data_IF_988185202329
#
_entry.id   IF_988185202329
#
_cell.length_a   1.000
_cell.length_b   1.000
_cell.length_c   1.000
_cell.angle_alpha   90.00
_cell.angle_beta   90.00
_cell.angle_gamma   90.00
#
_symmetry.space_group_name_H-M   'P 1'
#
loop_
_entity.id
_entity.type
_entity.pdbx_description
1 polymer ?
#
# COMPACT_ATOMS: atom_id res chain seq x y z
N UNK A 1 -32.49 -19.41 46.64
CA UNK A 1 -31.08 -19.07 46.58
C UNK A 1 -31.56 -18.44 45.13
N UNK A 2 -30.86 -17.08 45.24
CA UNK A 2 -30.75 -16.14 43.67
C UNK A 2 -29.10 -16.28 43.65
N UNK A 3 -28.80 -16.86 42.24
CA UNK A 3 -27.38 -16.86 41.68
C UNK A 3 -27.23 -15.32 41.34
N UNK A 4 -26.76 -14.70 41.94
CA UNK A 4 -25.72 -13.08 41.00
C UNK A 4 -24.84 -13.76 40.08
N UNK A 5 -25.03 -13.27 38.64
CA UNK A 5 -24.06 -13.72 38.02
C UNK A 5 -23.10 -12.63 37.58
N UNK A 6 -22.07 -12.58 38.11
CA UNK A 6 -21.42 -11.24 37.69
C UNK A 6 -20.90 -11.07 36.12
N UNK A 7 -20.96 -10.46 35.90
CA UNK A 7 -20.64 -10.16 34.23
C UNK A 7 -19.08 -9.31 34.41
N UNK A 8 -17.96 -9.94 34.39
CA UNK A 8 -17.06 -9.55 34.42
C UNK A 8 -16.33 -9.01 32.97
N UNK A 9 -16.37 -7.58 33.08
CA UNK A 9 -16.20 -6.56 31.98
C UNK A 9 -14.63 -6.23 31.98
N UNK A 10 -13.79 -7.34 31.28
CA UNK A 10 -12.57 -7.37 30.58
C UNK A 10 -12.32 -5.51 29.97
N UNK A 11 -11.72 -4.66 30.51
CA UNK A 11 -11.77 -3.67 29.69
C UNK A 11 -9.91 -3.44 29.33
N UNK A 12 -9.94 -3.79 28.43
CA UNK A 12 -8.42 -4.09 27.57
C UNK A 12 -7.83 -2.89 27.28
N UNK A 13 -7.16 -2.22 28.09
CA UNK A 13 -6.56 -1.01 28.46
C UNK A 13 -5.53 -1.18 27.52
N UNK A 14 -5.53 -0.48 25.71
CA UNK A 14 -4.01 -0.60 25.08
C UNK A 14 -3.18 0.64 25.53
N UNK A 15 -2.23 -0.21 26.08
CA UNK A 15 -1.05 1.14 26.49
C UNK A 15 -0.98 1.80 25.59
N UNK A 16 -0.77 3.23 25.88
CA UNK A 16 -0.07 4.17 25.08
C UNK A 16 1.28 3.91 24.54
N UNK A 17 2.11 3.64 25.59
CA UNK A 17 3.58 3.57 25.40
C UNK A 17 3.51 1.96 24.29
N UNK A 18 2.80 1.35 24.46
CA UNK A 18 3.20 -0.25 23.37
C UNK A 18 2.81 0.83 21.60
N UNK A 19 1.87 1.49 21.55
CA UNK A 19 1.49 1.76 20.19
C UNK A 19 2.94 2.96 19.74
N UNK A 20 3.63 3.17 20.60
CA UNK A 20 4.17 4.37 20.46
C UNK A 20 5.76 3.90 20.14
N UNK A 21 6.03 2.58 20.99
CA UNK A 21 7.21 1.53 20.13
C UNK A 21 7.24 0.70 19.36
N UNK A 22 5.62 0.27 19.06
CA UNK A 22 5.49 -0.40 17.50
C UNK A 22 5.92 0.63 16.46
N UNK A 23 5.73 2.29 16.30
CA UNK A 23 5.59 3.32 15.28
C UNK A 23 6.37 3.37 15.05
N UNK A 24 7.75 3.74 16.42
CA UNK A 24 9.30 3.67 16.44
C UNK A 24 10.02 2.60 14.86
N UNK A 25 9.72 1.51 15.78
CA UNK A 25 9.96 0.05 15.47
C UNK A 25 10.11 -0.12 13.51
N UNK A 26 8.55 0.42 13.29
CA UNK A 26 8.06 0.79 11.81
C UNK A 26 8.91 1.61 11.13
N UNK A 27 9.40 2.85 11.52
CA UNK A 27 10.14 3.95 11.43
C UNK A 27 11.51 3.37 11.03
N UNK A 28 12.20 3.07 12.05
CA UNK A 28 13.62 2.74 12.26
C UNK A 28 13.78 1.24 11.03
N UNK A 29 13.01 0.61 11.10
CA UNK A 29 13.02 -1.00 9.85
C UNK A 29 12.98 -0.26 8.45
N UNK A 30 12.34 0.99 8.06
CA UNK A 30 12.07 2.02 6.74
C UNK A 30 13.61 2.70 6.85
N UNK A 31 13.84 3.30 8.11
CA UNK A 31 15.53 3.88 7.77
C UNK A 31 16.59 2.71 7.50
N UNK A 32 16.39 1.91 7.48
CA UNK A 32 17.63 1.05 7.39
C UNK A 32 17.83 0.65 6.24
N UNK A 33 16.48 1.22 4.84
CA UNK A 33 17.07 0.66 4.26
C UNK A 33 16.27 -0.63 3.68
N UNK A 34 17.14 -1.33 2.27
CA UNK A 34 16.49 -2.47 2.03
C UNK A 34 15.11 -3.64 2.11
N UNK A 35 14.19 -2.49 2.06
CA UNK A 35 12.94 -2.68 1.95
C UNK A 35 11.76 -2.58 0.71
N UNK A 36 11.03 -3.41 0.62
CA UNK A 36 9.82 -3.23 -0.65
C UNK A 36 8.25 -2.81 0.31
N UNK A 37 8.37 -1.98 -0.22
CA UNK A 37 7.39 -1.29 0.11
C UNK A 37 5.93 -0.97 -0.95
N UNK A 38 4.62 -1.65 -0.17
CA UNK A 38 3.91 -1.73 -0.79
C UNK A 38 2.81 -0.52 -0.39
N UNK A 39 2.03 0.11 -1.24
CA UNK A 39 0.55 0.90 -0.87
C UNK A 39 0.20 0.61 -1.91
N UNK A 40 -1.27 0.24 -1.28
CA UNK A 40 -2.51 0.95 -1.58
C UNK A 40 -2.54 1.47 -2.44
N UNK A 41 -3.17 2.51 -3.51
CA UNK A 41 -3.13 3.77 -3.49
C UNK A 41 -4.58 4.20 -2.68
N UNK A 42 -4.24 5.58 -2.45
CA UNK A 42 -5.25 6.22 -1.57
C UNK A 42 -6.55 6.13 -1.96
N UNK A 43 -7.51 6.72 -1.08
CA UNK A 43 -8.75 6.70 -1.32
C UNK A 43 -9.76 7.07 -2.55
N UNK A 44 -10.07 6.22 -3.36
CA UNK A 44 -10.98 6.42 -4.16
C UNK A 44 -12.45 5.62 -3.76
N UNK A 45 -13.72 6.34 -3.93
CA UNK A 45 -14.55 5.70 -3.15
C UNK A 45 -15.32 4.89 -4.65
N UNK A 46 -15.98 3.87 -3.83
CA UNK A 46 -16.82 3.15 -4.85
C UNK A 46 -15.73 1.62 -5.43
N UNK A 47 -16.37 0.88 -5.86
CA UNK A 47 -16.00 -0.62 -6.42
C UNK A 47 -15.35 -0.67 -7.72
N UNK A 48 -14.63 -1.16 -7.99
CA UNK A 48 -13.91 -1.71 -9.58
C UNK A 48 -13.72 -0.26 -10.48
N UNK A 49 -13.97 0.04 -11.57
CA UNK A 49 -13.44 0.91 -12.93
C UNK A 49 -15.42 1.10 -13.68
N UNK A 50 -15.55 2.11 -13.74
CA UNK A 50 -16.71 1.65 -15.31
C UNK A 50 -16.55 0.92 -16.17
N UNK A 51 -17.73 0.16 -17.26
CA UNK A 51 -17.44 -0.26 -18.05
C UNK A 51 -16.89 0.01 -19.35
N UNK A 52 -17.10 1.28 -20.06
CA UNK A 52 -15.68 2.29 -20.65
C UNK A 52 -14.29 2.18 -20.39
N UNK A 53 -13.93 1.73 -19.56
CA UNK A 53 -12.44 2.02 -18.58
C UNK A 53 -11.54 1.63 -19.82
N UNK A 54 -11.04 2.79 -20.03
CA UNK A 54 -9.19 2.83 -21.17
C UNK A 54 -8.14 3.24 -19.81
N UNK A 55 -7.43 2.63 -20.27
CA UNK A 55 -6.09 3.08 -19.03
C UNK A 55 -5.68 4.04 -19.74
N UNK A 56 -5.62 5.17 -20.55
CA UNK A 56 -5.11 6.02 -21.20
C UNK A 56 -6.14 7.28 -20.61
N UNK A 57 -7.04 7.13 -20.42
CA UNK A 57 -8.32 8.12 -20.19
C UNK A 57 -8.57 8.04 -18.60
N UNK A 58 -8.13 9.26 -17.85
CA UNK A 58 -8.97 8.98 -16.56
C UNK A 58 -9.99 9.64 -16.31
N UNK A 59 -10.74 10.37 -17.03
CA UNK A 59 -12.27 10.28 -17.20
C UNK A 59 -13.21 9.10 -17.44
N UNK A 60 -12.57 8.08 -17.66
CA UNK A 60 -13.50 7.11 -17.92
C UNK A 60 -13.07 5.40 -16.60
N UNK A 61 -12.21 6.16 -15.55
CA UNK A 61 -11.59 5.23 -14.43
C UNK A 61 -12.10 6.15 -13.17
N UNK A 62 -12.22 4.60 -12.41
CA UNK A 62 -12.43 4.88 -10.46
C UNK A 62 -11.43 5.95 -10.01
N UNK A 63 -11.35 7.22 -10.04
CA UNK A 63 -10.18 7.85 -9.35
C UNK A 63 -10.31 8.59 -8.11
N UNK A 64 -9.30 9.09 -7.56
CA UNK A 64 -9.10 9.52 -6.41
C UNK A 64 -10.52 10.92 -5.79
N UNK A 65 -10.58 10.60 -4.68
CA UNK A 65 -11.56 11.86 -3.96
C UNK A 65 -10.74 12.99 -3.16
N UNK A 66 -11.25 13.77 -3.17
CA UNK A 66 -10.39 15.06 -2.34
C UNK A 66 -9.87 14.69 -0.61
N UNK A 67 -10.40 13.60 -0.23
CA UNK A 67 -9.76 12.75 0.83
C UNK A 67 -8.32 12.38 0.98
N UNK A 68 -9.00 11.33 -0.65
CA UNK A 68 -8.04 10.19 -0.98
C UNK A 68 -6.68 11.10 -1.37
N UNK A 69 -6.98 12.50 -2.16
CA UNK A 69 -5.08 13.21 -2.55
C UNK A 69 -4.91 13.75 -1.22
N UNK A 70 -5.39 14.24 0.25
CA UNK A 70 -4.96 14.37 1.52
C UNK A 70 -4.39 13.34 2.07
N UNK A 71 -5.10 12.26 1.83
CA UNK A 71 -4.10 11.17 2.11
C UNK A 71 -3.16 10.91 1.82
N UNK A 72 -2.63 10.79 0.03
CA UNK A 72 -1.31 10.78 -0.53
C UNK A 72 -0.60 11.80 -0.23
N UNK A 73 -0.85 13.19 0.19
CA UNK A 73 -0.15 13.98 0.87
C UNK A 73 0.55 13.61 2.35
N UNK A 74 -0.64 12.98 3.13
CA UNK A 74 -0.20 12.23 4.54
C UNK A 74 1.01 11.64 4.14
N UNK A 75 0.91 10.62 3.26
CA UNK A 75 1.74 9.18 3.39
C UNK A 75 3.19 9.76 2.48
N UNK A 76 3.45 10.77 1.42
CA UNK A 76 4.41 11.78 1.37
C UNK A 76 5.27 12.46 2.54
N UNK A 77 4.16 13.07 3.25
CA UNK A 77 5.02 14.05 4.56
C UNK A 77 5.31 12.54 5.34
N UNK A 78 4.64 11.19 5.82
CA UNK A 78 5.25 10.40 6.06
C UNK A 78 6.74 10.18 6.02
N UNK A 79 6.66 9.99 5.01
CA UNK A 79 8.14 9.94 4.73
C UNK A 79 9.47 10.79 4.62
N UNK A 80 9.01 11.46 4.15
CA UNK A 80 10.03 13.08 4.45
C UNK A 80 10.16 13.31 6.30
N UNK A 81 8.79 13.51 7.25
CA UNK A 81 9.01 13.95 8.35
C UNK A 81 10.41 12.47 8.93
N UNK A 82 10.07 11.50 8.63
CA UNK A 82 10.74 10.53 9.16
C UNK A 82 11.98 10.21 8.26
N UNK A 83 12.62 10.95 7.65
CA UNK A 83 13.89 10.63 6.89
C UNK A 83 14.04 9.51 6.14
N UNK A 84 13.43 8.85 5.58
CA UNK A 84 13.06 7.40 5.39
C UNK A 84 13.53 7.80 3.62
N UNK A 85 14.75 7.04 3.45
CA UNK A 85 15.70 6.88 1.93
C UNK A 85 14.23 5.97 1.44
N UNK A 86 14.63 6.70 -0.60
CA UNK A 86 13.84 5.76 -1.02
C UNK A 86 14.49 5.43 -2.52
N UNK A 87 14.48 4.65 -3.14
CA UNK A 87 15.62 4.83 -4.41
C UNK A 87 14.51 4.81 -5.78
N UNK A 88 13.70 3.79 -5.57
CA UNK A 88 12.86 4.13 -6.50
C UNK A 88 11.49 4.02 -6.54
N UNK A 89 10.46 4.68 -6.72
CA UNK A 89 8.62 4.65 -6.81
C UNK A 89 8.30 3.97 -8.31
N UNK A 90 7.72 3.01 -7.90
CA UNK A 90 6.86 2.58 -9.24
C UNK A 90 5.83 2.23 -8.94
N UNK A 91 4.54 2.69 -9.99
CA UNK A 91 3.42 2.97 -9.93
C UNK A 91 2.62 1.71 -11.06
N UNK A 92 1.51 1.44 -10.38
CA UNK A 92 0.25 0.83 -11.49
C UNK A 92 0.30 2.06 -12.47
N UNK A 93 -0.12 1.37 -13.69
CA UNK A 93 -0.50 2.93 -14.50
C UNK A 93 -1.83 3.73 -14.21
N UNK A 94 -2.76 3.00 -13.66
CA UNK A 94 -4.42 3.21 -13.13
C UNK A 94 -3.74 5.06 -12.66
N UNK A 95 -4.95 5.56 -12.70
CA UNK A 95 -4.98 6.96 -12.61
C UNK A 95 -5.07 7.56 -11.37
N UNK A 96 -5.64 6.71 -10.37
CA UNK A 96 -5.19 6.29 -8.88
C UNK A 96 -4.14 6.36 -8.00
N UNK A 97 -3.54 5.44 -9.29
CA UNK A 97 -1.89 5.01 -8.53
C UNK A 97 -1.13 5.91 -9.25
N UNK A 98 -0.92 6.58 -9.79
CA UNK A 98 -0.31 7.63 -10.40
C UNK A 98 -0.53 9.09 -9.99
N UNK A 99 -1.59 8.76 -9.47
CA UNK A 99 -2.27 10.50 -8.30
C UNK A 99 -1.61 10.39 -7.13
N UNK A 100 -1.43 8.87 -6.80
CA UNK A 100 -1.17 8.93 -5.29
C UNK A 100 0.49 8.75 -5.22
N UNK A 101 1.18 8.30 -5.99
CA UNK A 101 2.57 8.24 -6.32
C UNK A 101 3.14 9.85 -6.86
N UNK A 102 2.27 10.70 -7.51
CA UNK A 102 2.62 11.64 -7.55
C UNK A 102 2.62 12.56 -6.54
N UNK A 103 1.55 12.80 -5.92
CA UNK A 103 1.16 13.73 -5.12
C UNK A 103 2.23 13.21 -3.46
N UNK A 104 2.49 11.79 -3.54
CA UNK A 104 3.29 11.60 -2.51
C UNK A 104 4.69 11.69 -2.57
N UNK A 105 5.09 11.48 -3.57
CA UNK A 105 6.49 11.06 -3.75
C UNK A 105 6.75 11.82 -5.60
N UNK A 106 6.38 12.69 -6.00
CA UNK A 106 6.90 13.75 -6.69
C UNK A 106 7.16 12.34 -8.23
N UNK A 107 8.34 12.11 -8.28
CA UNK A 107 8.50 11.26 -9.32
C UNK A 107 8.42 9.83 -9.28
N UNK A 108 8.09 8.74 -10.17
CA UNK A 108 7.57 7.60 -10.46
C UNK A 108 7.79 6.96 -11.51
N UNK A 109 7.74 5.87 -11.66
CA UNK A 109 8.21 4.57 -13.17
C UNK A 109 6.99 4.14 -13.18
N UNK A 110 5.80 4.06 -14.12
CA UNK A 110 5.02 2.66 -14.37
C UNK A 110 5.50 1.75 -14.66
N UNK A 111 5.27 0.33 -13.90
CA UNK A 111 5.21 -0.60 -14.31
C UNK A 111 3.69 -1.45 -14.83
N UNK A 112 3.31 -2.32 -15.75
CA UNK A 112 2.32 -3.06 -16.01
C UNK A 112 1.87 -4.09 -15.00
N UNK A 113 2.75 -4.93 -14.61
CA UNK A 113 3.04 -5.59 -13.23
C UNK A 113 2.06 -5.34 -12.32
N UNK A 114 2.08 -3.85 -12.31
CA UNK A 114 1.26 -3.87 -10.33
C UNK A 114 0.59 -3.16 -11.27
N UNK A 115 -0.46 -3.49 -12.32
CA UNK A 115 -1.85 -2.84 -13.02
C UNK A 115 -2.80 -4.34 -12.16
N UNK A 116 -4.24 -3.65 -12.04
CA UNK A 116 -5.11 -4.38 -10.91
C UNK A 116 -5.57 -5.15 -11.92
N UNK A 117 -5.58 -6.61 -11.67
CA UNK A 117 -6.22 -8.09 -12.32
C UNK A 117 -8.03 -7.88 -11.61
N UNK A 118 -8.61 -7.28 -10.88
CA UNK A 118 -9.90 -7.30 -10.06
C UNK A 118 -10.95 -8.04 -10.72
N UNK A 119 -11.38 -6.95 -11.78
CA UNK A 119 -12.30 -7.43 -12.97
C UNK A 119 -11.75 -8.56 -13.97
N UNK A 120 -12.73 -9.42 -14.44
CA UNK A 120 -12.47 -10.21 -15.08
C UNK A 120 -12.16 -10.01 -16.25
N UNK A 121 -12.14 -8.99 -16.69
CA UNK A 121 -11.76 -8.43 -18.17
C UNK A 121 -9.95 -8.38 -17.91
N UNK A 122 -9.40 -8.51 -16.71
CA UNK A 122 -7.74 -8.47 -16.64
C UNK A 122 -7.55 -9.17 -15.78
N UNK A 123 -8.27 -10.49 -15.13
CA UNK A 123 -7.99 -11.47 -14.24
C UNK A 123 -6.87 -12.23 -15.23
N UNK A 124 -6.60 -12.89 -16.13
CA UNK A 124 -6.14 -13.85 -17.05
C UNK A 124 -4.16 -12.90 -17.22
N UNK A 125 -4.13 -11.63 -16.95
CA UNK A 125 -3.16 -10.87 -16.79
C UNK A 125 -2.41 -11.26 -15.46
N UNK A 126 -2.79 -11.92 -14.25
CA UNK A 126 -2.66 -12.30 -12.96
C UNK A 126 -1.01 -12.60 -13.22
N UNK A 127 -0.90 -14.06 -13.88
CA UNK A 127 -0.14 -15.05 -13.57
C UNK A 127 1.17 -14.53 -14.49
N UNK A 128 0.65 -13.58 -15.40
CA UNK A 128 2.26 -12.78 -16.11
C UNK A 128 2.58 -12.06 -15.26
N UNK A 129 1.53 -11.07 -14.45
CA UNK A 129 2.26 -9.92 -13.98
C UNK A 129 2.88 -10.44 -12.42
N UNK A 130 2.40 -11.52 -11.83
CA UNK A 130 3.20 -11.89 -10.90
C UNK A 130 4.91 -12.29 -11.22
N UNK A 131 4.54 -13.03 -12.33
CA UNK A 131 6.28 -13.75 -12.58
C UNK A 131 6.81 -12.75 -13.19
N UNK A 132 6.92 -11.15 -13.45
CA UNK A 132 7.18 -10.05 -14.31
C UNK A 132 7.84 -9.12 -12.80
N UNK A 133 6.69 -8.98 -11.79
CA UNK A 133 6.86 -9.07 -10.60
C UNK A 133 8.50 -9.54 -10.28
N UNK A 134 8.36 -11.17 -9.96
CA UNK A 134 9.45 -11.82 -9.22
C UNK A 134 10.78 -11.80 -9.88
N UNK A 135 10.34 -11.60 -11.08
CA UNK A 135 11.87 -11.39 -11.86
C UNK A 135 12.29 -9.76 -12.05
N UNK A 136 11.78 -9.08 -11.67
CA UNK A 136 12.29 -7.76 -11.33
C UNK A 136 12.82 -7.61 -10.18
N UNK A 137 12.46 -7.80 -9.16
CA UNK A 137 12.43 -7.44 -7.87
C UNK A 137 13.94 -8.67 -7.82
N UNK A 138 13.80 -9.55 -8.19
CA UNK A 138 15.46 -10.85 -8.09
C UNK A 138 16.54 -10.00 -8.36
N UNK A 139 16.61 -9.07 -9.93
CA UNK A 139 17.71 -7.84 -9.74
C UNK A 139 17.84 -7.18 -8.71
N UNK A 140 16.73 -6.81 -7.68
CA UNK A 140 17.29 -6.07 -6.76
C UNK A 140 18.76 -5.78 -5.65
N UNK A 141 19.47 -5.13 -5.66
CA UNK A 141 20.29 -5.72 -4.81
C UNK A 141 20.05 -5.09 -3.34
N UNK A 142 18.83 -4.39 -2.73
CA UNK A 142 18.63 -4.47 -1.55
C UNK A 142 19.13 -3.42 -0.68
N UNK A 143 19.94 -2.37 -1.40
CA UNK A 143 20.62 -1.32 -1.09
C UNK A 143 19.88 -0.33 -0.83
N UNK A 144 18.91 0.14 -1.08
CA UNK A 144 17.66 1.13 -1.10
C UNK A 144 16.22 0.80 -0.91
N UNK A 145 15.17 1.18 -0.18
CA UNK A 145 14.18 0.95 -0.88
C UNK A 145 13.37 1.03 -1.70
N UNK A 146 12.34 0.69 -2.19
CA UNK A 146 11.81 0.29 -3.05
C UNK A 146 9.85 0.69 -2.87
N UNK A 147 9.23 1.83 -3.62
CA UNK A 147 8.01 2.10 -3.17
C UNK A 147 7.34 1.43 -4.30
N UNK A 148 6.25 0.86 -4.43
CA UNK A 148 5.33 0.29 -5.29
C UNK A 148 3.79 0.88 -4.82
N UNK A 149 3.56 1.43 -5.81
CA UNK A 149 1.71 2.36 -5.35
C UNK A 149 0.89 1.40 -6.39
N UNK A 150 0.14 0.55 -5.92
CA UNK A 150 -0.58 -0.07 -6.58
C UNK A 150 -2.16 -0.70 -6.16
N UNK A 151 -2.84 -1.77 -6.63
CA UNK A 151 -3.98 -2.30 -6.01
C UNK A 151 -3.99 -3.57 -4.67
N UNK A 152 -5.06 -3.53 -4.64
CA UNK A 152 -5.43 -4.38 -2.66
C UNK A 152 -5.07 -5.60 -3.21
N UNK A 153 -5.69 -6.17 -4.84
CA UNK A 153 -5.56 -7.73 -5.01
C UNK A 153 -4.24 -7.63 -6.09
N UNK A 154 -3.31 -6.98 -6.05
CA UNK A 154 -1.68 -6.96 -6.61
C UNK A 154 -1.06 -7.40 -5.18
N UNK A 155 -1.29 -6.52 -4.44
CA UNK A 155 -0.65 -6.61 -2.86
C UNK A 155 -1.33 -7.65 -2.17
N UNK A 156 -2.38 -8.37 -1.70
CA UNK A 156 -2.91 -9.59 -1.59
C UNK A 156 -2.56 -10.53 -2.12
N UNK A 157 -1.98 -10.74 -3.60
CA UNK A 157 -1.46 -11.90 -3.95
C UNK A 157 0.21 -12.03 -3.99
N UNK A 158 0.69 -10.79 -3.85
CA UNK A 158 1.98 -11.19 -3.83
C UNK A 158 2.58 -11.31 -1.91
N UNK A 159 1.86 -10.74 -1.41
CA UNK A 159 1.95 -10.33 0.30
C UNK A 159 1.01 -11.64 0.89
N UNK A 160 0.35 -11.91 0.23
CA UNK A 160 -1.02 -12.59 1.48
C UNK A 160 -1.56 -11.75 2.10
N UNK A 161 -1.48 -10.50 1.81
CA UNK A 161 -1.88 -9.44 2.82
C UNK A 161 -2.69 -8.41 1.84
N UNK A 162 -4.09 -8.42 2.45
CA UNK A 162 -5.21 -7.39 1.92
C UNK A 162 -5.31 -5.83 3.02
N UNK A 163 -4.37 -4.96 1.83
CA UNK A 163 -4.39 -3.50 2.97
C UNK A 163 -5.85 -2.86 2.75
N UNK A 164 -5.89 -1.65 3.59
CA UNK A 164 -7.06 -0.38 3.46
C UNK A 164 -6.19 0.42 2.72
N UNK A 165 -7.19 1.12 1.82
CA UNK A 165 -6.65 2.35 1.06
C UNK A 165 -5.37 2.95 2.06
N UNK A 166 -4.00 3.66 1.20
CA UNK A 166 -3.62 4.21 1.35
C UNK A 166 -2.69 3.63 2.59
N UNK A 167 -2.70 2.13 3.02
CA UNK A 167 -1.96 1.68 3.83
C UNK A 167 -0.46 1.19 3.19
N UNK A 168 0.51 1.42 4.43
CA UNK A 168 1.80 1.34 3.84
C UNK A 168 2.31 -0.05 4.20
N UNK A 169 2.52 -0.96 3.45
CA UNK A 169 3.22 -2.30 3.71
C UNK A 169 4.47 -3.17 3.22
N UNK A 170 4.99 -3.15 4.61
CA UNK A 170 6.53 -3.22 4.04
C UNK A 170 6.71 -4.62 4.58
N UNK A 171 7.55 -5.06 3.48
CA UNK A 171 8.29 -6.59 3.20
C UNK A 171 9.83 -6.29 3.31
N UNK A 172 10.25 -7.89 3.14
CA UNK A 172 11.64 -7.83 2.95
C UNK A 172 11.76 -8.43 1.00
N UNK A 173 12.73 -9.15 0.76
CA UNK A 173 12.91 -9.30 -0.22
C UNK A 173 12.02 -11.05 -0.76
N UNK A 174 12.02 -11.61 0.45
CA UNK A 174 11.69 -13.08 0.51
C UNK A 174 9.82 -12.40 0.63
N UNK A 175 9.19 -11.26 0.34
CA UNK A 175 8.12 -10.99 0.68
C UNK A 175 6.94 -11.43 1.60
N UNK A 176 8.25 -11.71 2.57
CA UNK A 176 7.44 -11.73 4.32
C UNK A 176 6.99 -10.36 4.60
N UNK A 177 5.86 -10.13 4.82
CA UNK A 177 5.75 -8.72 5.92
C UNK A 177 6.15 -8.65 6.72
N UNK A 178 6.89 -7.37 7.14
CA UNK A 178 7.35 -6.80 8.59
C UNK A 178 6.54 -6.33 9.15
N UNK A 179 5.88 -5.11 8.64
CA UNK A 179 5.01 -4.58 9.67
C UNK A 179 4.10 -3.60 8.90
N UNK A 180 3.04 -3.05 8.94
CA UNK A 180 1.92 -2.18 8.14
C UNK A 180 1.86 -1.14 9.06
N UNK A 181 1.62 0.28 8.48
CA UNK A 181 1.18 1.48 8.57
C UNK A 181 -0.31 1.69 7.82
N UNK A 182 -1.48 2.39 8.87
CA UNK A 182 -2.76 2.45 8.11
C UNK A 182 -2.24 4.20 7.93
N UNK A 183 -2.78 4.58 7.07
CA UNK A 183 -2.54 6.61 6.70
C UNK A 183 -4.34 6.70 6.62
N UNK A 184 -4.74 7.55 7.52
CA UNK A 184 -6.22 7.72 7.11
C UNK A 184 -6.34 8.90 6.42
N UNK A 185 -7.40 8.98 5.91
CA UNK A 185 -8.19 10.09 4.79
C UNK A 185 -9.28 11.06 5.17
#
# INVERSE_FOLDING_TARGET
MKILNYLIIIFICINPSVKADSKKNFIDELQKGGKLIFIRHAYAPGGGDPDDFNIKDCTTQRNLSDSGRVQSQKIGNFFKKNKISIGKVYSSEWCRCKETASIAFKEYETKNFLNSFFSEKFANNRKKQIIDFDKFISTWDEDQNLVFVTHYVVISEILNYAPSSGEIVVSDKSLKVIDTLEIEY
#
